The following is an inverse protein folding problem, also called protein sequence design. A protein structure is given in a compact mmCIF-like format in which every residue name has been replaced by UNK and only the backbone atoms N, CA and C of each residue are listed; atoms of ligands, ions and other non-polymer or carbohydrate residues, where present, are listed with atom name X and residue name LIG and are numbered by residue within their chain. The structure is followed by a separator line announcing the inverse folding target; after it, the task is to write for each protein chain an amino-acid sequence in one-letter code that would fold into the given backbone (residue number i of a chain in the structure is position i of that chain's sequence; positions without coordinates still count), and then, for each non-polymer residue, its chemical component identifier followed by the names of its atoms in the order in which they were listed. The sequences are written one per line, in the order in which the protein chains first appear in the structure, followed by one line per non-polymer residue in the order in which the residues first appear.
data_IF_891879396133
#
_entry.id   IF_891879396133
#
_cell.length_a   1.000
_cell.length_b   1.000
_cell.length_c   1.000
_cell.angle_alpha   90.00
_cell.angle_beta   90.00
_cell.angle_gamma   90.00
#
_symmetry.space_group_name_H-M   'P 1'
#
loop_
_entity.id
_entity.type
_entity.pdbx_description
1 polymer ?
#
# COMPACT_ATOMS: atom_id res chain seq x y z
N UNK A 1 -5.62 -28.13 -42.93
CA UNK A 1 -4.81 -27.52 -41.81
C UNK A 1 -5.70 -27.18 -39.92
N UNK A 2 -6.24 -27.83 -39.32
CA UNK A 2 -7.12 -27.15 -38.61
C UNK A 2 -6.48 -26.44 -37.90
N UNK A 3 -6.84 -25.48 -37.46
CA UNK A 3 -6.99 -23.91 -36.88
C UNK A 3 -6.75 -24.66 -34.61
N UNK A 4 -5.76 -24.56 -33.48
CA UNK A 4 -5.62 -24.67 -32.58
C UNK A 4 -7.16 -24.21 -31.82
N UNK A 5 -8.08 -24.89 -30.82
CA UNK A 5 -8.80 -24.44 -30.50
C UNK A 5 -8.81 -23.96 -29.39
N UNK A 6 -8.44 -22.60 -29.59
CA UNK A 6 -8.41 -21.70 -27.91
C UNK A 6 -9.28 -22.12 -26.76
N UNK A 7 -8.82 -22.96 -26.03
CA UNK A 7 -9.94 -23.87 -24.71
C UNK A 7 -9.58 -22.36 -23.91
N UNK A 8 -11.18 -21.46 -24.16
CA UNK A 8 -11.15 -20.85 -22.97
C UNK A 8 -10.84 -21.45 -21.15
N UNK A 9 -10.18 -21.03 -20.51
CA UNK A 9 -9.76 -21.70 -19.03
C UNK A 9 -10.93 -20.97 -18.31
N UNK A 10 -12.30 -21.88 -17.94
CA UNK A 10 -13.11 -21.61 -17.42
C UNK A 10 -12.94 -21.74 -15.71
N UNK A 11 -12.48 -20.37 -15.33
CA UNK A 11 -12.33 -20.66 -13.79
C UNK A 11 -13.50 -20.27 -13.07
N UNK A 12 -13.56 -21.82 -12.72
CA UNK A 12 -14.37 -22.39 -11.52
C UNK A 12 -14.10 -22.08 -10.27
N UNK A 13 -14.89 -20.94 -9.70
CA UNK A 13 -15.09 -20.70 -8.05
C UNK A 13 -15.59 -21.36 -7.73
N UNK A 14 -14.83 -22.27 -6.86
CA UNK A 14 -15.49 -23.72 -5.79
C UNK A 14 -16.32 -22.35 -4.92
N UNK A 15 -17.75 -23.32 -5.50
CA UNK A 15 -18.83 -22.56 -4.34
C UNK A 15 -18.27 -23.38 -3.30
N UNK A 16 -17.90 -22.67 -1.91
CA UNK A 16 -18.72 -23.11 -0.85
C UNK A 16 -17.85 -24.35 0.07
N UNK A 17 -16.02 -24.22 -0.02
CA UNK A 17 -15.59 -24.68 0.78
C UNK A 17 -16.26 -23.66 2.19
N UNK A 18 -16.13 -24.17 3.50
CA UNK A 18 -16.12 -23.02 4.48
C UNK A 18 -15.00 -22.23 4.73
N UNK A 19 -15.04 -21.02 4.44
CA UNK A 19 -13.33 -20.61 4.51
C UNK A 19 -12.90 -20.55 6.05
N UNK A 20 -12.30 -20.86 6.70
CA UNK A 20 -11.88 -21.38 7.90
C UNK A 20 -12.17 -19.75 8.78
N UNK A 21 -12.70 -20.18 9.94
CA UNK A 21 -13.16 -18.56 10.23
C UNK A 21 -12.22 -17.99 10.80
N UNK A 22 -10.59 -18.87 11.31
CA UNK A 22 -9.35 -18.44 11.36
C UNK A 22 -8.23 -18.35 10.28
N UNK A 23 -7.41 -17.76 9.97
CA UNK A 23 -6.14 -18.02 9.17
C UNK A 23 -5.10 -18.98 10.06
N UNK A 24 -4.71 -19.66 8.86
CA UNK A 24 -3.11 -20.54 9.19
C UNK A 24 -2.75 -19.58 9.01
N UNK A 25 -1.55 -20.05 10.24
CA UNK A 25 -0.61 -19.65 10.22
C UNK A 25 0.21 -18.94 9.51
N UNK A 26 0.40 -19.98 8.41
CA UNK A 26 1.20 -18.92 6.98
C UNK A 26 0.10 -17.88 6.50
N UNK A 27 -1.05 -17.89 6.54
CA UNK A 27 -1.67 -16.91 5.63
C UNK A 27 -1.46 -15.41 7.17
N UNK A 28 -1.29 -15.78 8.27
CA UNK A 28 -0.90 -14.45 9.25
C UNK A 28 -0.26 -13.32 8.38
N UNK A 29 0.89 -14.08 7.53
CA UNK A 29 1.86 -13.23 6.65
C UNK A 29 0.87 -12.07 5.81
N UNK A 30 -0.28 -12.41 5.45
CA UNK A 30 -0.74 -12.17 4.28
C UNK A 30 -2.46 -11.34 4.62
N UNK A 31 -2.54 -11.26 6.02
CA UNK A 31 -3.54 -11.06 6.66
C UNK A 31 -4.45 -9.54 6.28
N UNK A 32 -3.80 -8.52 5.56
CA UNK A 32 -3.96 -7.32 4.66
C UNK A 32 -2.86 -6.96 3.38
N UNK A 33 -3.91 -7.26 2.59
CA UNK A 33 -3.62 -6.64 1.22
C UNK A 33 -3.36 -4.80 0.86
N UNK A 34 -2.79 -4.31 0.32
CA UNK A 34 -2.61 -2.62 0.66
C UNK A 34 -2.35 -2.52 -0.98
N UNK A 35 -3.10 -1.64 -1.59
CA UNK A 35 -2.95 -0.95 -2.89
C UNK A 35 -2.74 0.47 -2.77
N UNK A 36 -1.79 1.05 -3.46
CA UNK A 36 -1.80 3.00 -3.57
C UNK A 36 -2.59 3.06 -4.86
N UNK A 37 -3.00 3.98 -4.89
CA UNK A 37 -4.03 4.64 -5.83
C UNK A 37 -3.37 6.02 -5.69
N UNK A 38 -3.16 6.70 -7.08
CA UNK A 38 -2.24 8.15 -7.36
C UNK A 38 -1.70 8.00 -8.83
N UNK A 39 -2.08 9.42 -9.39
CA UNK A 39 -1.61 9.86 -10.89
C UNK A 39 0.01 8.90 -11.45
N UNK A 40 -0.10 8.36 -12.44
CA UNK A 40 0.94 8.43 -12.63
C UNK A 40 2.10 9.36 -12.75
N UNK A 41 1.14 10.53 -13.28
CA UNK A 41 2.34 11.49 -14.02
C UNK A 41 1.53 13.26 -13.27
N UNK A 42 2.59 13.75 -12.79
CA UNK A 42 2.04 14.89 -12.13
C UNK A 42 2.55 16.36 -12.16
N UNK A 43 1.89 17.11 -13.19
CA UNK A 43 2.39 18.51 -13.60
C UNK A 43 2.77 19.89 -12.02
N UNK A 44 3.54 20.06 -12.14
CA UNK A 44 3.21 21.00 -11.18
C UNK A 44 4.52 22.02 -12.02
N UNK A 45 4.06 23.82 -11.29
CA UNK A 45 5.19 24.76 -11.63
C UNK A 45 5.73 24.65 -9.99
N UNK A 46 6.85 24.56 -9.91
CA UNK A 46 8.19 24.75 -8.70
C UNK A 46 8.12 26.27 -8.45
N UNK A 47 8.37 26.75 -9.64
CA UNK A 47 8.68 28.66 -9.79
C UNK A 47 6.98 29.54 -9.25
N UNK A 48 6.07 29.02 -8.83
CA UNK A 48 4.87 29.86 -8.90
C UNK A 48 4.45 28.96 -7.06
N UNK A 49 4.63 27.94 -7.27
CA UNK A 49 4.46 26.80 -5.95
C UNK A 49 5.60 26.09 -5.40
N UNK A 50 6.16 26.31 -4.39
CA UNK A 50 7.40 26.08 -4.35
C UNK A 50 7.17 24.04 -3.82
N UNK A 51 5.98 23.90 -3.37
CA UNK A 51 5.54 22.93 -2.96
C UNK A 51 4.44 21.83 -4.25
N UNK A 52 4.75 20.92 -4.39
CA UNK A 52 3.60 20.38 -4.80
C UNK A 52 3.26 19.01 -3.93
N UNK A 53 1.88 19.07 -4.14
CA UNK A 53 1.25 18.06 -2.96
C UNK A 53 0.33 17.49 -4.20
N UNK A 54 0.62 15.88 -3.72
CA UNK A 54 -0.30 14.57 -4.67
C UNK A 54 -1.56 14.05 -3.51
N UNK A 55 -2.40 14.04 -3.64
CA UNK A 55 -3.44 13.41 -3.05
C UNK A 55 -2.84 11.79 -3.61
N UNK A 56 -3.35 10.84 -2.54
CA UNK A 56 -2.50 9.40 -2.76
C UNK A 56 -4.11 8.89 -1.84
N UNK A 57 -4.45 7.41 -1.96
CA UNK A 57 -5.36 6.86 -1.50
C UNK A 57 -4.56 5.43 -1.10
N UNK A 58 -4.69 4.73 0.22
CA UNK A 58 -3.64 3.50 0.16
C UNK A 58 -4.78 2.98 0.81
N UNK A 59 -5.40 1.74 -0.25
CA UNK A 59 -6.76 0.61 0.19
C UNK A 59 -5.89 -0.31 1.25
N UNK A 60 -6.56 -0.38 2.15
CA UNK A 60 -6.26 -1.56 2.62
C UNK A 60 -7.07 -2.96 2.88
N UNK A 61 -7.33 -3.98 2.57
CA UNK A 61 -8.56 -5.09 2.52
C UNK A 61 -7.88 -6.27 4.01
N UNK A 62 -8.67 -6.07 4.27
CA UNK A 62 -8.73 -7.48 5.06
C UNK A 62 -9.09 -8.68 4.44
N UNK A 63 -8.14 -9.76 4.76
CA UNK A 63 -8.60 -10.92 3.71
C UNK A 63 -8.67 -11.66 4.23
N UNK A 64 -8.99 -11.84 5.91
CA UNK A 64 -9.66 -13.06 6.72
C UNK A 64 -10.77 -12.95 6.76
N UNK A 65 -11.44 -13.79 7.73
CA UNK A 65 -12.49 -14.34 8.39
C UNK A 65 -12.76 -13.31 9.78
N UNK A 66 -11.33 -12.95 10.46
CA UNK A 66 -11.29 -12.22 11.71
C UNK A 66 -11.21 -10.70 11.61
N UNK A 67 -11.15 -10.20 12.70
CA UNK A 67 -11.23 -8.59 12.90
C UNK A 67 -9.40 -8.55 13.49
N UNK A 68 -9.17 -7.79 12.18
CA UNK A 68 -7.95 -7.39 12.30
C UNK A 68 -7.38 -5.82 12.80
N UNK A 69 -6.34 -6.06 13.90
CA UNK A 69 -5.80 -4.80 14.08
C UNK A 69 -4.94 -4.67 13.38
N UNK A 70 -4.74 -3.13 12.74
CA UNK A 70 -3.65 -2.81 11.89
C UNK A 70 -3.07 -1.13 12.04
N UNK A 71 -1.33 -1.57 11.69
CA UNK A 71 -0.76 -0.38 12.13
C UNK A 71 -0.09 -0.09 10.80
N UNK A 72 0.21 1.40 10.76
CA UNK A 72 0.55 2.06 9.35
C UNK A 72 1.70 3.13 10.00
N UNK A 73 2.97 3.00 9.66
CA UNK A 73 4.41 3.71 9.25
C UNK A 73 4.42 4.34 8.24
N UNK A 74 4.19 5.76 8.51
CA UNK A 74 4.63 6.46 6.93
C UNK A 74 6.01 6.70 7.02
N UNK A 75 6.59 6.93 7.92
CA UNK A 75 8.07 7.65 8.35
C UNK A 75 9.28 7.15 7.60
N UNK A 76 9.79 7.48 6.68
CA UNK A 76 10.69 6.44 6.10
C UNK A 76 11.65 6.81 7.02
N UNK A 77 12.51 5.08 6.94
CA UNK A 77 13.81 4.82 7.59
C UNK A 77 14.51 5.91 7.23
N UNK A 78 15.13 6.89 7.79
CA UNK A 78 16.54 7.88 7.21
C UNK A 78 17.55 6.58 6.80
N UNK A 79 17.53 6.33 5.54
CA UNK A 79 19.42 6.32 5.53
C UNK A 79 20.09 7.36 5.91
N UNK A 80 21.26 7.25 6.26
CA UNK A 80 22.14 8.20 6.79
C UNK A 80 22.12 9.18 6.29
N UNK A 81 22.43 10.20 7.28
CA UNK A 81 22.85 12.01 7.17
C UNK A 81 23.36 12.01 5.86
N UNK A 82 24.06 11.13 5.07
CA UNK A 82 24.90 11.22 4.26
C UNK A 82 23.71 10.87 2.19
N UNK A 83 22.38 10.78 3.18
CA UNK A 83 21.32 10.30 1.96
C UNK A 83 20.61 11.84 1.47
N UNK A 84 20.19 12.51 2.26
CA UNK A 84 19.43 13.70 2.43
C UNK A 84 19.20 14.43 1.25
N UNK A 85 21.06 14.37 0.79
CA UNK A 85 21.01 14.78 -0.50
C UNK A 85 20.79 14.74 -2.03
N UNK A 86 19.95 13.05 -1.74
CA UNK A 86 19.19 12.74 -3.02
C UNK A 86 17.82 13.46 -3.34
N UNK A 87 18.67 14.40 -4.85
CA UNK A 87 17.40 14.31 -5.70
C UNK A 87 16.54 13.52 -6.19
N UNK A 88 15.15 12.96 -5.01
CA UNK A 88 14.59 11.98 -5.33
C UNK A 88 14.00 11.24 -4.04
N UNK A 89 13.70 12.33 -2.70
CA UNK A 89 13.11 12.05 -1.74
C UNK A 89 11.72 13.11 -1.69
N UNK A 90 10.36 12.04 -1.56
CA UNK A 90 9.34 12.62 -1.22
C UNK A 90 9.10 12.79 0.51
N UNK A 91 8.17 13.33 0.66
CA UNK A 91 7.66 12.99 2.00
C UNK A 91 6.21 12.81 2.18
N UNK A 92 5.16 12.28 2.72
CA UNK A 92 3.63 12.16 3.52
C UNK A 92 3.67 13.41 4.77
N UNK A 93 3.00 13.96 4.29
CA UNK A 93 2.28 14.59 5.14
C UNK A 93 1.49 14.61 5.80
N UNK A 94 1.15 15.40 7.15
CA UNK A 94 0.06 14.84 8.15
C UNK A 94 0.44 13.76 8.87
N UNK A 95 -0.63 13.30 9.29
CA UNK A 95 -0.55 11.54 10.29
C UNK A 95 0.53 10.52 9.73
N UNK A 96 1.58 10.63 10.37
CA UNK A 96 2.32 10.00 9.95
C UNK A 96 2.65 8.24 10.47
N UNK A 97 1.59 8.01 11.24
CA UNK A 97 1.09 6.84 11.79
C UNK A 97 -0.08 6.53 12.33
N UNK A 98 -0.72 5.05 11.35
CA UNK A 98 -2.12 5.04 11.86
C UNK A 98 -2.31 3.67 12.85
N UNK A 99 -3.60 3.44 13.71
CA UNK A 99 -3.86 2.42 14.22
C UNK A 99 -5.05 2.14 13.73
N UNK A 100 -5.52 0.98 13.48
CA UNK A 100 -7.43 1.02 12.80
C UNK A 100 -7.87 -0.56 13.55
N UNK A 101 -8.95 -1.02 12.93
CA UNK A 101 -9.33 -2.70 13.25
C UNK A 101 -10.33 -2.63 11.59
N UNK A 102 -9.86 -3.48 11.32
CA UNK A 102 -10.68 -4.03 9.89
C UNK A 102 -11.58 -5.53 10.49
N UNK A 103 -12.59 -5.03 10.34
CA UNK A 103 -13.57 -6.12 10.12
C UNK A 103 -13.41 -7.65 8.94
N UNK A 104 -14.55 -8.62 9.23
CA UNK A 104 -13.94 -9.48 8.23
C UNK A 104 -14.15 -8.64 6.86
N UNK A 105 -13.44 -9.18 6.19
CA UNK A 105 -13.60 -8.85 4.78
C UNK A 105 -13.84 -7.75 4.05
N UNK A 106 -13.06 -6.35 5.29
CA UNK A 106 -13.29 -4.82 5.13
C UNK A 106 -12.21 -4.59 4.43
N UNK A 107 -12.84 -3.55 3.49
CA UNK A 107 -11.77 -2.58 2.57
C UNK A 107 -11.55 -1.28 3.20
N UNK A 108 -10.83 -0.68 3.44
CA UNK A 108 -10.52 0.69 3.62
C UNK A 108 -9.66 1.51 3.18
N UNK A 109 -10.14 2.72 2.82
CA UNK A 109 -9.58 3.72 1.83
C UNK A 109 -9.21 4.88 2.95
N UNK A 110 -7.71 4.74 3.08
CA UNK A 110 -6.81 5.81 3.95
C UNK A 110 -6.51 7.11 2.87
N UNK A 111 -6.94 8.45 3.12
CA UNK A 111 -6.19 9.64 2.39
C UNK A 111 -5.15 9.70 3.00
N UNK A 112 -4.17 9.96 1.80
CA UNK A 112 -2.77 10.71 2.40
C UNK A 112 -2.26 11.59 1.04
N UNK A 113 -1.34 12.19 1.55
CA UNK A 113 -0.87 13.49 0.53
C UNK A 113 0.84 13.53 0.56
N UNK A 114 1.19 12.77 -0.53
CA UNK A 114 2.49 13.30 -1.35
C UNK A 114 3.24 14.13 -0.88
N UNK A 115 4.64 14.87 -0.58
CA UNK A 115 4.52 16.30 -0.64
C UNK A 115 5.94 15.67 -1.43
N UNK A 116 6.39 16.93 -2.62
CA UNK A 116 7.51 16.91 -3.69
C UNK A 116 7.97 18.41 -3.63
N UNK A 117 9.61 18.68 -3.70
CA UNK A 117 10.03 19.82 -3.79
C UNK A 117 10.65 19.95 -5.46
N UNK A 118 10.93 19.23 -6.30
CA UNK A 118 11.69 19.16 -6.92
C UNK A 118 10.74 17.88 -8.36
N UNK A 119 11.33 17.99 -9.43
CA UNK A 119 10.81 17.08 -10.56
C UNK A 119 11.18 16.12 -10.26
N UNK A 120 10.81 14.63 -10.80
CA UNK A 120 11.65 13.84 -10.82
C UNK A 120 10.66 12.53 -11.06
N UNK A 121 11.45 11.34 -10.72
CA UNK A 121 10.58 10.06 -10.59
C UNK A 121 10.66 9.55 -8.93
N UNK A 122 9.54 9.11 -8.45
CA UNK A 122 9.46 8.78 -7.15
C UNK A 122 8.50 7.58 -6.50
N UNK A 123 9.06 6.68 -5.56
CA UNK A 123 8.65 5.55 -5.15
C UNK A 123 8.02 6.14 -3.80
N UNK A 124 6.38 5.95 -4.21
CA UNK A 124 5.62 5.96 -2.99
C UNK A 124 5.08 4.87 -2.38
N UNK A 125 6.31 3.54 -2.89
CA UNK A 125 5.99 2.09 -2.51
C UNK A 125 6.37 1.92 -0.79
N UNK A 126 6.79 3.02 -0.30
CA UNK A 126 6.90 3.42 1.35
C UNK A 126 6.32 2.68 2.00
N UNK A 127 4.84 2.57 2.52
CA UNK A 127 4.02 2.87 3.58
C UNK A 127 4.41 1.18 4.07
N UNK A 128 4.79 1.45 5.42
CA UNK A 128 5.11 0.20 6.26
C UNK A 128 3.68 -0.32 6.89
N UNK A 129 3.20 -1.78 6.54
CA UNK A 129 1.85 -2.05 6.82
C UNK A 129 1.68 -3.28 7.73
N UNK A 130 1.65 -3.25 8.45
CA UNK A 130 1.43 -4.55 9.88
C UNK A 130 0.23 -4.69 10.60
N UNK A 131 0.07 -6.06 10.04
CA UNK A 131 -1.49 -6.82 10.53
C UNK A 131 -0.99 -7.83 11.83
N UNK A 132 -2.12 -7.56 13.00
CA UNK A 132 -2.53 -9.01 13.49
C UNK A 132 -4.19 -8.90 13.92
N UNK A 133 -4.06 -10.65 14.13
CA UNK A 133 -5.72 -10.99 14.85
C UNK A 133 -6.02 -10.25 16.06
N UNK A 134 -7.06 -9.45 16.41
CA UNK A 134 -7.38 -8.38 17.56
C UNK A 134 -7.35 -9.41 18.61
N UNK A 135 -8.06 -10.79 18.48
CA UNK A 135 -7.52 -11.85 19.59
C UNK A 135 -6.27 -12.22 19.61
N UNK A 136 -5.30 -11.66 19.20
CA UNK A 136 -3.87 -12.31 19.65
C UNK A 136 -3.34 -11.55 20.30
N UNK A 137 -2.74 -11.42 21.55
CA UNK A 137 -1.45 -11.61 22.47
C UNK A 137 -0.73 -10.51 21.65
N UNK A 138 -0.10 -11.26 20.58
CA UNK A 138 1.42 -11.55 20.17
C UNK A 138 1.27 -9.98 19.27
N UNK A 139 2.55 -9.51 19.05
CA UNK A 139 2.66 -8.25 18.50
C UNK A 139 2.80 -8.52 16.95
N UNK A 140 2.66 -7.27 16.72
CA UNK A 140 2.61 -7.01 15.30
C UNK A 140 3.76 -8.30 14.38
N UNK A 141 3.28 -9.41 13.71
CA UNK A 141 4.92 -9.93 13.46
C UNK A 141 5.71 -9.54 11.79
N UNK A 142 5.25 -9.12 11.34
CA UNK A 142 5.73 -9.13 9.92
C UNK A 142 4.63 -7.39 9.02
N UNK A 143 5.97 -7.17 8.14
CA UNK A 143 5.06 -5.63 7.62
C UNK A 143 4.55 -6.76 6.07
N UNK A 144 3.45 -6.09 5.61
CA UNK A 144 2.86 -6.56 4.77
C UNK A 144 2.75 -6.02 3.30
N UNK A 145 4.29 -5.54 3.15
CA UNK A 145 4.85 -5.30 1.53
C UNK A 145 3.66 -5.36 0.68
N UNK A 146 3.69 -5.03 -0.27
CA UNK A 146 3.41 -5.10 -1.61
C UNK A 146 4.61 -4.96 -2.24
N UNK A 147 4.16 -5.90 -3.84
CA UNK A 147 5.98 -6.46 -4.24
C UNK A 147 6.14 -5.55 -5.64
N UNK A 148 5.36 -4.92 -5.91
CA UNK A 148 5.27 -4.42 -6.76
C UNK A 148 5.79 -2.69 -6.70
N UNK A 149 6.82 -1.47 -7.34
CA UNK A 149 6.97 -0.83 -7.35
C UNK A 149 5.75 0.55 -7.56
N UNK A 150 5.67 1.22 -6.71
CA UNK A 150 4.73 2.35 -6.76
C UNK A 150 5.16 3.60 -7.09
N UNK A 151 5.66 3.57 -8.47
CA UNK A 151 6.27 5.05 -9.63
C UNK A 151 5.34 6.19 -9.78
N UNK A 152 5.68 7.43 -8.83
CA UNK A 152 5.22 8.54 -9.81
C UNK A 152 6.49 9.49 -10.35
N UNK A 153 5.96 10.35 -11.33
CA UNK A 153 6.59 11.34 -12.21
C UNK A 153 6.41 12.68 -11.62
N UNK A 154 6.89 13.40 -11.40
CA UNK A 154 6.56 14.63 -11.03
C UNK A 154 7.44 15.41 -12.17
N UNK A 155 6.69 16.02 -13.22
CA UNK A 155 6.75 17.15 -14.18
C UNK A 155 7.12 18.75 -13.76
N UNK A 156 7.74 19.26 -14.59
CA UNK A 156 7.62 20.67 -14.32
C UNK A 156 7.25 21.17 -15.05
N UNK A 157 6.23 22.59 -15.31
CA UNK A 157 5.81 23.43 -16.35
C UNK A 157 5.40 25.10 -15.80
#
# INVERSE_FOLDING_TARGET
QELPEMVLLKFFRPENTPVPARPTPEQLSNLIKTSLHYPESFNHSFQRKSLCLVPVTLLLSNCSQAVVDVMIDLRHKTASPEALEIHGSFTWLGQTQYKLQLKSQEVYSLQLKACFVHTGVYNLGTPRVFAKLADQVTLFETSQQNSMPALIIINNI
#
